data_IF_556971962480
#
_entry.id   IF_556971962480
#
_cell.length_a   1.000
_cell.length_b   1.000
_cell.length_c   1.000
_cell.angle_alpha   90.00
_cell.angle_beta   90.00
_cell.angle_gamma   90.00
#
_symmetry.space_group_name_H-M   'P 1'
#
loop_
_entity.id
_entity.type
_entity.pdbx_description
1 polymer ?
#
# COMPACT_ATOMS: atom_id res chain seq x y z
N UNK A 1 -26.10 -6.13 -2.59
CA UNK A 1 -24.67 -5.01 -3.18
C UNK A 1 -23.98 -5.21 -3.53
N UNK A 2 -23.10 -5.36 -2.49
CA UNK A 2 -21.70 -5.91 -3.21
C UNK A 2 -21.67 -6.98 -4.53
N UNK A 3 -22.43 -8.21 -4.67
CA UNK A 3 -22.04 -9.33 -5.81
C UNK A 3 -22.82 -8.47 -6.90
N UNK A 4 -23.83 -7.45 -6.96
CA UNK A 4 -24.75 -7.16 -7.74
C UNK A 4 -24.15 -5.08 -8.26
N UNK A 5 -22.56 -4.93 -8.03
CA UNK A 5 -22.21 -3.86 -7.84
C UNK A 5 -22.33 -3.51 -9.34
N UNK A 6 -22.33 -3.92 -10.05
CA UNK A 6 -22.57 -2.63 -11.28
C UNK A 6 -23.64 -2.73 -11.91
N UNK A 7 -24.71 -3.27 -11.62
CA UNK A 7 -26.65 -3.04 -11.16
C UNK A 7 -26.53 -2.06 -10.63
N UNK A 8 -25.95 -2.06 -9.25
CA UNK A 8 -26.22 -1.04 -7.84
C UNK A 8 -25.86 0.58 -8.58
N UNK A 9 -24.38 0.39 -9.40
CA UNK A 9 -23.65 1.75 -9.58
C UNK A 9 -24.87 2.22 -10.84
N UNK A 10 -25.29 1.32 -11.61
CA UNK A 10 -26.18 1.77 -12.92
C UNK A 10 -27.68 2.12 -12.41
N UNK A 11 -27.99 1.49 -11.78
CA UNK A 11 -29.71 1.45 -11.58
C UNK A 11 -30.17 2.13 -10.05
N UNK A 12 -29.12 2.31 -9.21
CA UNK A 12 -29.43 2.41 -7.67
C UNK A 12 -28.53 3.90 -7.45
N UNK A 13 -27.97 4.49 -7.97
CA UNK A 13 -26.92 5.63 -7.97
C UNK A 13 -27.52 6.51 -6.72
N UNK A 14 -28.40 7.02 -6.90
CA UNK A 14 -29.26 8.10 -5.75
C UNK A 14 -29.31 7.63 -4.65
N UNK A 15 -29.77 5.77 -4.25
CA UNK A 15 -29.97 5.37 -3.19
C UNK A 15 -28.41 5.02 -2.62
N UNK A 16 -27.48 4.85 -3.64
CA UNK A 16 -26.24 4.56 -3.14
C UNK A 16 -25.60 5.72 -2.53
N UNK A 17 -25.72 7.12 -2.94
CA UNK A 17 -25.04 8.42 -2.41
C UNK A 17 -25.54 8.52 -1.02
N UNK A 18 -26.90 8.04 -0.99
CA UNK A 18 -27.51 8.70 0.49
C UNK A 18 -26.97 7.42 1.54
N UNK A 19 -26.80 6.71 1.24
CA UNK A 19 -26.14 5.91 2.62
C UNK A 19 -25.65 6.43 3.27
N UNK A 20 -25.82 5.89 4.47
CA UNK A 20 -25.10 5.98 6.15
C UNK A 20 -23.65 5.87 6.00
N UNK A 21 -22.35 6.74 6.75
CA UNK A 21 -21.47 6.58 6.13
C UNK A 21 -20.79 5.36 6.88
N UNK A 22 -20.96 4.84 7.96
CA UNK A 22 -20.38 3.06 8.15
C UNK A 22 -21.62 2.06 6.74
N UNK A 23 -22.17 2.54 6.55
CA UNK A 23 -22.69 1.85 5.29
C UNK A 23 -21.80 1.40 4.27
N UNK A 24 -21.60 2.91 4.38
CA UNK A 24 -20.67 3.05 2.54
C UNK A 24 -19.26 2.35 2.92
N UNK A 25 -18.21 2.44 4.22
CA UNK A 25 -16.87 2.24 4.82
C UNK A 25 -16.84 0.55 4.93
N UNK A 26 -18.70 -0.10 5.28
CA UNK A 26 -18.84 -1.43 5.62
C UNK A 26 -19.12 -1.97 3.69
N UNK A 27 -19.46 -1.70 3.17
CA UNK A 27 -20.20 -2.06 1.42
C UNK A 27 -18.47 -1.89 0.99
N UNK A 28 -17.53 -0.68 1.21
CA UNK A 28 -16.48 -1.03 -0.08
C UNK A 28 -15.67 -1.90 0.64
N UNK A 29 -15.70 -2.52 2.26
CA UNK A 29 -14.97 -3.71 2.47
C UNK A 29 -15.54 -4.87 1.96
N UNK A 30 -16.44 -4.99 1.93
CA UNK A 30 -17.53 -6.01 1.08
C UNK A 30 -17.22 -6.41 -0.46
N UNK A 31 -16.93 -5.21 -0.86
CA UNK A 31 -16.34 -4.99 -2.03
C UNK A 31 -15.44 -5.62 -2.45
N UNK A 32 -14.02 -6.22 -1.24
CA UNK A 32 -13.19 -6.37 -1.69
C UNK A 32 -13.30 -8.21 -1.81
N UNK A 33 -14.25 -8.76 -1.23
CA UNK A 33 -14.47 -10.06 -1.13
C UNK A 33 -15.53 -10.77 -1.71
N UNK A 34 -16.25 -9.81 -2.05
CA UNK A 34 -18.23 -10.30 -3.21
C UNK A 34 -17.64 -9.42 -4.06
N UNK A 35 -16.91 -8.33 -4.30
CA UNK A 35 -17.12 -7.40 -5.94
C UNK A 35 -17.25 -8.03 -7.22
N UNK A 36 -17.37 -7.89 -8.03
CA UNK A 36 -17.17 -8.15 -9.33
C UNK A 36 -15.15 -8.60 -9.34
N UNK A 37 -15.13 -9.50 -10.28
CA UNK A 37 -14.00 -9.92 -10.29
C UNK A 37 -12.88 -8.97 -11.13
N UNK A 38 -13.47 -8.59 -11.99
CA UNK A 38 -12.68 -7.37 -12.41
C UNK A 38 -12.57 -5.78 -12.22
N UNK A 39 -12.60 -6.01 -10.47
CA UNK A 39 -12.69 -4.90 -10.09
C UNK A 39 -13.61 -3.79 -9.63
N UNK A 40 -14.06 -2.99 -8.54
CA UNK A 40 -14.30 -2.05 -9.02
C UNK A 40 -13.90 -0.59 -9.79
N UNK A 41 -14.94 -0.08 -10.59
CA UNK A 41 -14.70 1.11 -11.28
C UNK A 41 -14.55 2.78 -10.46
N UNK A 42 -13.89 3.61 -10.95
CA UNK A 42 -13.64 4.75 -10.37
C UNK A 42 -15.42 5.53 -10.10
N UNK A 43 -15.93 5.18 -11.38
CA UNK A 43 -17.12 5.72 -11.32
C UNK A 43 -18.09 5.20 -10.28
N UNK A 44 -18.36 4.15 -9.65
CA UNK A 44 -19.29 3.86 -8.53
C UNK A 44 -18.79 4.11 -7.47
N UNK A 45 -17.61 4.45 -7.01
CA UNK A 45 -16.27 4.64 -5.66
C UNK A 45 -16.99 6.34 -5.77
N UNK A 46 -17.07 6.70 -6.80
CA UNK A 46 -17.44 8.43 -7.39
C UNK A 46 -19.04 8.59 -7.15
N UNK A 47 -19.66 7.79 -7.58
CA UNK A 47 -21.22 7.55 -6.94
C UNK A 47 -21.28 7.55 -5.78
N UNK A 48 -20.35 6.61 -5.20
CA UNK A 48 -20.92 6.13 -3.61
C UNK A 48 -20.56 7.76 -2.65
N UNK A 49 -19.46 8.97 -3.32
CA UNK A 49 -19.30 9.72 -2.49
C UNK A 49 -20.16 10.87 -2.75
N UNK A 50 -20.75 11.20 -3.99
CA UNK A 50 -21.61 12.11 -4.11
C UNK A 50 -21.90 13.06 -2.92
N UNK A 51 -21.32 14.14 -2.68
CA UNK A 51 -21.99 15.50 -1.59
C UNK A 51 -23.11 15.93 -2.04
N UNK A 52 -24.22 16.41 -0.87
CA UNK A 52 -25.19 17.28 -0.90
C UNK A 52 -24.90 18.29 -2.08
N UNK A 53 -24.13 18.56 -2.24
CA UNK A 53 -24.09 19.73 -3.36
C UNK A 53 -24.80 19.37 -4.50
N UNK A 54 -24.23 17.91 -4.78
CA UNK A 54 -24.31 17.83 -5.90
C UNK A 54 -25.71 16.30 -6.48
N UNK A 55 -25.99 15.81 -4.74
CA UNK A 55 -27.18 15.27 -4.28
C UNK A 55 -27.71 15.45 -3.51
N UNK A 56 -29.15 15.79 -3.44
CA UNK A 56 -29.74 15.79 -2.48
C UNK A 56 -30.12 14.92 -1.79
N UNK A 57 -29.72 15.41 -0.02
CA UNK A 57 -29.58 14.03 0.91
C UNK A 57 -28.66 13.11 0.93
N UNK A 58 -27.56 13.25 -0.04
CA UNK A 58 -26.41 12.42 0.04
C UNK A 58 -25.59 13.22 1.26
N UNK A 59 -25.20 11.58 1.37
CA UNK A 59 -24.03 11.75 2.97
C UNK A 59 -22.79 12.25 2.66
N UNK A 60 -22.06 12.27 1.30
CA UNK A 60 -21.10 12.55 1.32
C UNK A 60 -19.65 11.90 1.44
N UNK A 61 -18.70 11.96 2.24
CA UNK A 61 -17.50 11.36 2.46
C UNK A 61 -16.67 12.34 3.67
N UNK A 62 -17.26 13.10 4.43
CA UNK A 62 -15.97 13.83 5.18
C UNK A 62 -15.89 13.07 6.41
N UNK A 63 -16.85 12.34 6.98
CA UNK A 63 -17.09 11.65 8.26
C UNK A 63 -16.47 10.08 8.08
N UNK A 64 -16.05 10.19 7.05
CA UNK A 64 -15.38 8.41 6.26
C UNK A 64 -13.58 8.62 6.68
N UNK A 65 -13.61 7.64 8.25
CA UNK A 65 -12.41 7.54 8.82
C UNK A 65 -11.93 6.06 8.18
N UNK A 66 -12.23 5.25 7.67
CA UNK A 66 -11.57 4.68 7.18
C UNK A 66 -11.49 3.60 5.18
N UNK A 67 -10.95 3.57 4.70
CA UNK A 67 -11.03 3.23 3.41
C UNK A 67 -9.85 1.94 2.88
N UNK A 68 -11.27 0.56 3.08
CA UNK A 68 -10.22 -0.50 2.69
C UNK A 68 -10.63 -1.01 0.64
N UNK A 69 -9.48 -0.49 -0.28
CA UNK A 69 -9.16 -1.00 -1.25
C UNK A 69 -9.04 -2.38 -1.69
N UNK A 70 -8.70 -2.94 -0.27
CA UNK A 70 -8.11 -4.02 -0.83
C UNK A 70 -8.60 -5.18 -1.39
N UNK A 71 -7.37 -5.71 -3.02
CA UNK A 71 -8.17 -6.35 -4.06
C UNK A 71 -8.95 -5.41 -5.44
N UNK A 72 -9.17 -4.11 -4.81
CA UNK A 72 -10.04 -3.34 -5.58
C UNK A 72 -9.00 -2.64 -6.74
N UNK A 73 -7.98 -1.78 -5.91
CA UNK A 73 -7.29 -0.90 -6.67
C UNK A 73 -6.35 -1.65 -7.68
N UNK A 74 -5.68 -1.47 -8.78
CA UNK A 74 -4.98 -1.93 -9.79
C UNK A 74 -5.89 -2.67 -11.05
N UNK A 75 -7.23 -3.01 -10.56
CA UNK A 75 -8.17 -3.60 -11.73
C UNK A 75 -8.68 -2.83 -12.41
N UNK A 76 -10.18 -2.31 -11.68
CA UNK A 76 -11.03 -1.47 -12.05
C UNK A 76 -10.39 0.34 -12.37
N UNK A 77 -9.66 0.41 -11.75
CA UNK A 77 -8.70 1.78 -11.76
C UNK A 77 -7.67 1.75 -11.02
N UNK A 78 -6.36 3.11 -11.17
CA UNK A 78 -5.39 2.93 -10.62
C UNK A 78 -5.28 4.05 -9.66
N UNK A 79 -4.39 4.20 -8.62
CA UNK A 79 -4.09 4.98 -7.67
C UNK A 79 -4.07 6.41 -7.95
N UNK A 80 -3.06 6.49 -9.43
CA UNK A 80 -3.05 7.56 -9.80
C UNK A 80 -4.79 8.29 -10.60
N UNK A 81 -5.40 7.71 -10.67
CA UNK A 81 -7.46 7.83 -10.82
C UNK A 81 -7.67 7.96 -9.18
N UNK A 82 -7.18 7.35 -7.94
CA UNK A 82 -7.82 7.95 -7.11
C UNK A 82 -7.08 8.97 -7.10
N UNK A 83 -5.94 9.26 -7.01
CA UNK A 83 -5.19 10.40 -6.48
C UNK A 83 -6.28 11.57 -7.17
N UNK A 84 -6.50 11.68 -8.56
CA UNK A 84 -7.10 12.64 -9.71
C UNK A 84 -8.37 12.99 -8.34
N UNK A 85 -9.05 11.99 -8.02
CA UNK A 85 -10.79 11.46 -7.81
C UNK A 85 -11.03 11.86 -6.61
N UNK A 86 -9.99 11.64 -5.61
CA UNK A 86 -9.66 11.80 -4.03
C UNK A 86 -8.91 12.47 -3.64
N UNK A 87 -9.13 13.32 -2.93
CA UNK A 87 -8.09 14.49 -2.16
C UNK A 87 -8.86 14.39 -0.24
N UNK A 88 -6.96 14.05 0.17
CA UNK A 88 -7.07 13.71 1.26
C UNK A 88 -6.53 14.57 2.07
N UNK A 89 -7.05 15.70 1.75
CA UNK A 89 -6.65 17.17 2.56
C UNK A 89 -7.20 17.17 3.66
N UNK A 90 -6.80 18.14 5.00
CA UNK A 90 -7.21 18.47 5.79
C UNK A 90 -8.28 19.68 5.13
N UNK A 91 -9.34 19.78 5.35
CA UNK A 91 -10.05 21.33 5.14
C UNK A 91 -9.20 22.13 5.78
N UNK A 92 -8.26 22.83 5.23
CA UNK A 92 -7.86 24.47 5.57
C UNK A 92 -8.66 25.41 5.76
N UNK A 93 -10.16 25.20 4.71
CA UNK A 93 -10.93 26.10 4.65
C UNK A 93 -11.52 26.31 5.86
N UNK A 94 -11.69 25.72 6.79
CA UNK A 94 -11.96 26.26 8.04
C UNK A 94 -11.50 26.97 9.15
N UNK A 95 -10.40 26.78 8.59
CA UNK A 95 -8.81 28.04 9.60
C UNK A 95 -8.79 29.60 8.92
N UNK A 96 -9.36 29.22 7.15
CA UNK A 96 -9.71 30.02 6.12
C UNK A 96 -10.78 30.86 6.71
N UNK A 97 -11.72 30.31 6.91
CA UNK A 97 -13.39 30.99 7.12
C UNK A 97 -13.38 31.70 8.60
N UNK A 98 -12.56 30.78 9.52
CA UNK A 98 -12.58 31.46 10.64
C UNK A 98 -11.80 32.88 11.09
N UNK A 99 -10.42 32.82 9.95
CA UNK A 99 -10.18 34.23 9.66
C UNK A 99 -10.53 35.18 9.05
N UNK A 100 -11.35 34.82 7.90
CA UNK A 100 -11.96 35.44 7.21
C UNK A 100 -13.69 36.35 7.89
N UNK A 101 -13.63 35.37 9.27
CA UNK A 101 -15.22 36.06 10.12
C UNK A 101 -14.76 37.15 11.15
N UNK A 102 -13.33 37.71 11.26
CA UNK A 102 -12.17 38.69 12.04
C UNK A 102 -12.15 39.59 11.81
N UNK A 103 -12.37 40.26 10.56
CA UNK A 103 -12.23 41.61 9.83
C UNK A 103 -13.15 42.26 9.99
N UNK A 104 -13.86 42.87 11.08
CA UNK A 104 -15.01 43.47 11.20
C UNK A 104 -14.72 43.98 13.05
N UNK A 105 -13.74 44.36 13.28
CA UNK A 105 -14.14 45.63 14.51
C UNK A 105 -12.38 46.59 14.52
N UNK A 106 -13.80 47.77 13.87
CA UNK A 106 -12.82 48.95 13.40
C UNK A 106 -12.59 49.82 15.14
N UNK A 107 -11.27 49.44 15.42
CA UNK A 107 -10.94 50.68 16.85
C UNK A 107 -10.34 51.69 15.90
N UNK A 108 -11.00 52.65 15.97
CA UNK A 108 -10.47 54.42 15.73
C UNK A 108 -9.09 54.48 16.54
N UNK A 109 -8.06 55.39 15.92
CA UNK A 109 -7.37 55.81 17.07
C UNK A 109 -5.75 55.56 16.70
N UNK A 110 -5.40 57.46 16.19
CA UNK A 110 -4.15 58.26 15.86
C UNK A 110 -2.63 57.59 15.28
N UNK A 111 -2.59 58.52 14.19
CA UNK A 111 -1.42 59.43 13.57
C UNK A 111 -0.12 59.33 14.69
N UNK A 112 0.71 58.55 13.80
CA UNK A 112 2.11 59.72 14.33
C UNK A 112 2.86 59.06 12.82
N UNK A 113 3.03 59.80 11.98
CA UNK A 113 3.98 59.58 10.50
C UNK A 113 5.67 59.00 10.75
N UNK A 114 6.12 58.74 9.53
CA UNK A 114 6.64 59.02 8.76
C UNK A 114 7.69 58.26 7.59
N UNK A 115 7.15 58.61 6.39
CA UNK A 115 7.62 58.25 5.13
C UNK A 115 8.56 59.07 4.56
N UNK A 116 10.32 58.98 3.79
CA UNK A 116 9.56 57.27 2.99
C UNK A 116 11.70 57.04 2.81
N UNK A 117 11.44 55.91 2.26
CA UNK A 117 12.54 56.06 1.29
C UNK A 117 12.78 54.72 0.65
N UNK A 118 12.04 53.83 -0.38
CA UNK A 118 12.19 53.85 -1.41
C UNK A 118 13.58 52.28 -2.20
N UNK A 119 12.98 51.60 -2.29
CA UNK A 119 13.53 50.96 -3.60
C UNK A 119 12.59 49.61 -4.36
N UNK A 120 12.03 49.32 -5.83
CA UNK A 120 12.32 48.59 -6.79
C UNK A 120 11.59 46.90 -6.68
N UNK A 121 10.91 47.14 -6.89
CA UNK A 121 10.52 45.98 -7.90
C UNK A 121 10.15 44.88 -7.88
N UNK A 122 9.23 44.09 -8.11
CA UNK A 122 8.72 43.41 -9.01
C UNK A 122 9.18 42.11 -8.92
N UNK A 123 7.99 41.13 -10.13
CA UNK A 123 7.19 41.02 -10.68
C UNK A 123 6.29 39.23 -10.15
N UNK A 124 5.16 39.36 -9.81
CA UNK A 124 4.58 37.91 -10.28
C UNK A 124 2.74 38.94 -10.93
N UNK A 125 2.98 38.40 -12.62
CA UNK A 125 1.51 39.05 -13.08
C UNK A 125 0.38 37.75 -12.91
N UNK A 126 -0.78 38.06 -12.26
CA UNK A 126 -1.46 37.34 -12.16
C UNK A 126 -2.99 37.69 -12.96
N UNK A 127 -3.10 36.94 -14.25
CA UNK A 127 -4.04 37.02 -15.21
C UNK A 127 -4.98 36.24 -14.70
N UNK A 128 -6.81 37.15 -14.11
CA UNK A 128 -7.79 36.70 -14.55
C UNK A 128 -8.58 36.91 -15.38
N UNK A 129 -9.18 36.36 -15.71
CA UNK A 129 -10.06 36.39 -17.05
C UNK A 129 -11.49 36.52 -16.71
N UNK A 130 -12.25 37.78 -17.33
CA UNK A 130 -13.54 37.97 -16.88
C UNK A 130 -14.50 37.35 -17.49
N UNK A 131 -15.43 37.43 -16.42
CA UNK A 131 -17.18 36.44 -17.21
C UNK A 131 -17.83 37.43 -18.35
N UNK A 132 -17.84 37.34 -19.23
CA UNK A 132 -19.05 38.12 -20.11
C UNK A 132 -20.13 37.70 -20.58
N UNK A 133 -21.46 37.91 -19.82
CA UNK A 133 -22.92 37.50 -20.45
C UNK A 133 -22.97 37.70 -21.71
N UNK A 134 -23.54 37.68 -22.67
CA UNK A 134 -24.01 37.43 -23.74
C UNK A 134 -25.28 36.75 -23.92
N UNK A 135 -26.62 37.47 -23.67
CA UNK A 135 -27.88 36.52 -24.65
C UNK A 135 -27.77 36.87 -26.13
N UNK A 136 -27.90 35.84 -26.98
CA UNK A 136 -28.71 35.78 -28.42
C UNK A 136 -29.86 34.71 -28.13
N UNK A 137 -31.02 34.80 -28.19
CA UNK A 137 -32.18 33.92 -28.95
C UNK A 137 -31.70 33.36 -29.89
N UNK A 138 -31.77 32.45 -30.19
CA UNK A 138 -32.51 31.57 -31.76
C UNK A 138 -33.60 30.09 -31.55
N UNK A 139 -34.59 30.06 -31.25
CA UNK A 139 -35.79 29.38 -31.85
C UNK A 139 -35.88 29.39 -33.14
N UNK A 140 -35.73 28.31 -33.55
CA UNK A 140 -36.39 27.27 -34.86
C UNK A 140 -35.67 26.29 -35.25
N UNK A 141 -35.96 25.28 -34.91
CA UNK A 141 -36.42 23.94 -35.50
C UNK A 141 -35.19 23.02 -36.31
N UNK A 142 -34.55 22.08 -35.27
CA UNK A 142 -34.96 20.81 -36.11
C UNK A 142 -35.30 19.90 -35.31
N UNK A 143 -36.57 19.25 -36.23
CA UNK A 143 -37.19 17.71 -35.70
C UNK A 143 -36.79 16.57 -35.94
N UNK A 144 -35.52 15.76 -35.61
CA UNK A 144 -35.24 14.90 -36.02
C UNK A 144 -33.93 14.22 -35.48
N UNK A 145 -34.10 13.90 -34.41
CA UNK A 145 -33.58 12.77 -34.06
C UNK A 145 -33.79 12.12 -32.24
N UNK A 146 -35.07 11.51 -32.39
CA UNK A 146 -35.57 10.71 -31.26
C UNK A 146 -34.85 9.38 -31.07
N UNK A 147 -33.92 9.13 -30.79
CA UNK A 147 -32.58 8.33 -30.51
C UNK A 147 -31.94 8.64 -29.27
N UNK A 148 -31.67 9.32 -28.73
CA UNK A 148 -31.27 9.50 -27.65
C UNK A 148 -31.16 8.34 -26.48
N UNK A 149 -29.66 7.47 -26.54
CA UNK A 149 -29.78 6.84 -25.57
C UNK A 149 -29.47 7.98 -24.38
N UNK A 150 -30.75 7.75 -23.39
CA UNK A 150 -30.88 8.26 -22.27
C UNK A 150 -29.26 8.31 -21.03
N UNK A 151 -28.34 9.06 -21.21
CA UNK A 151 -27.22 9.20 -20.64
C UNK A 151 -28.09 9.52 -19.23
N UNK A 152 -27.29 8.78 -18.42
CA UNK A 152 -27.85 8.46 -16.78
C UNK A 152 -27.88 10.23 -16.32
N UNK A 153 -28.16 11.22 -15.66
CA UNK A 153 -27.92 12.74 -15.49
C UNK A 153 -26.78 12.70 -14.60
N UNK A 154 -25.95 11.14 -13.91
CA UNK A 154 -25.46 11.99 -13.23
C UNK A 154 -24.05 11.09 -13.86
N UNK A 155 -23.66 10.70 -14.82
CA UNK A 155 -22.36 10.18 -15.78
C UNK A 155 -21.82 11.57 -15.88
N UNK A 156 -22.42 12.81 -15.81
CA UNK A 156 -21.80 14.26 -16.54
C UNK A 156 -21.00 14.79 -14.95
N UNK A 157 -21.40 14.24 -14.25
CA UNK A 157 -20.84 14.84 -12.79
C UNK A 157 -19.02 14.60 -12.91
N UNK A 158 -18.59 15.80 -12.83
CA UNK A 158 -16.91 15.65 -12.17
C UNK A 158 -16.75 15.94 -10.70
N UNK A 159 -17.23 14.65 -10.30
CA UNK A 159 -17.30 14.42 -8.72
C UNK A 159 -15.37 14.38 -8.36
N UNK A 160 -15.22 15.05 -7.42
CA UNK A 160 -14.06 15.09 -7.02
C UNK A 160 -14.15 14.51 -5.13
N UNK A 161 -14.39 13.75 -4.58
CA UNK A 161 -14.62 13.50 -3.35
C UNK A 161 -13.11 14.11 -2.27
N UNK A 162 -13.67 14.49 -1.00
CA UNK A 162 -12.55 14.77 -0.18
C UNK A 162 -12.63 13.91 1.52
N UNK A 163 -11.73 12.77 1.83
CA UNK A 163 -11.19 12.16 2.78
C UNK A 163 -10.83 12.75 3.65
N UNK A 164 -10.97 14.27 4.68
CA UNK A 164 -10.12 15.11 5.38
C UNK A 164 -10.03 14.42 7.04
N UNK A 165 -10.70 13.37 6.91
CA UNK A 165 -11.04 12.28 8.23
C UNK A 165 -10.33 10.89 7.62
N UNK A 166 -9.51 10.78 6.85
CA UNK A 166 -9.05 9.14 6.91
C UNK A 166 -8.15 8.82 7.63
N UNK A 167 -8.08 7.53 8.48
CA UNK A 167 -7.07 7.81 9.62
C UNK A 167 -6.59 6.23 9.12
N UNK A 168 -7.16 5.42 8.32
CA UNK A 168 -6.81 3.60 8.32
C UNK A 168 -7.48 3.83 6.46
N UNK A 169 -6.29 2.85 6.13
CA UNK A 169 -6.31 2.75 4.51
C UNK A 169 -5.60 1.33 4.13
N UNK A 170 -6.44 0.80 3.15
CA UNK A 170 -6.39 -1.06 3.29
C UNK A 170 -6.21 -0.75 1.64
N UNK A 171 -4.73 -1.36 1.31
CA UNK A 171 -4.13 -1.53 -0.31
C UNK A 171 -3.95 -2.77 -0.22
N UNK A 172 -4.34 -3.80 0.66
CA UNK A 172 -3.82 -5.29 0.19
C UNK A 172 -4.27 -5.83 -0.66
N UNK A 173 -3.32 -6.79 -1.49
CA UNK A 173 -3.22 -7.70 -2.53
C UNK A 173 -3.49 -7.07 -4.26
N UNK A 174 -2.75 -5.74 -3.94
CA UNK A 174 -2.97 -4.82 -5.66
C UNK A 174 -3.47 -5.32 -6.85
N UNK A 175 -4.27 -4.97 -7.77
CA UNK A 175 -3.91 -5.55 -8.82
C UNK A 175 -2.70 -5.36 -9.72
N UNK A 176 -2.95 -5.51 -10.90
CA UNK A 176 -1.55 -5.62 -12.18
C UNK A 176 -1.33 -4.28 -12.27
N UNK A 177 -2.13 -3.40 -12.10
CA UNK A 177 -1.39 -1.92 -12.68
C UNK A 177 -1.13 -0.78 -11.24
N UNK A 178 -1.10 -1.39 -10.14
CA UNK A 178 -0.33 -1.02 -9.40
C UNK A 178 0.97 -0.49 -9.19
N UNK A 179 0.54 0.78 -8.69
CA UNK A 179 2.30 1.97 -8.64
C UNK A 179 2.73 2.46 -7.65
N UNK A 180 3.97 2.29 -7.38
CA UNK A 180 4.66 2.61 -6.13
C UNK A 180 5.17 4.13 -6.27
N UNK A 181 4.84 4.77 -7.58
CA UNK A 181 5.22 6.47 -8.01
C UNK A 181 3.91 6.63 -8.14
N UNK A 182 2.50 6.07 -8.03
CA UNK A 182 1.36 6.51 -7.81
C UNK A 182 0.99 6.95 -6.30
N UNK A 183 1.55 5.41 -5.61
CA UNK A 183 1.22 5.35 -4.48
C UNK A 183 1.63 6.54 -3.85
N UNK A 184 3.34 6.88 -4.24
CA UNK A 184 4.30 7.98 -3.42
C UNK A 184 3.73 9.35 -3.89
N UNK A 185 3.00 9.57 -4.92
CA UNK A 185 2.48 10.96 -5.32
C UNK A 185 1.27 11.22 -4.24
N UNK A 186 0.09 10.13 -4.01
CA UNK A 186 -0.56 9.94 -3.44
C UNK A 186 -0.08 10.54 -1.50
N UNK A 187 0.57 9.50 -1.28
CA UNK A 187 1.48 9.83 0.14
C UNK A 187 1.37 10.98 0.86
N UNK A 188 1.46 12.52 -0.35
CA UNK A 188 1.85 13.27 0.45
C UNK A 188 0.55 13.97 0.79
N UNK A 189 -0.81 13.53 0.50
CA UNK A 189 -1.80 13.78 1.66
C UNK A 189 -2.24 12.83 2.60
N UNK A 190 -1.57 12.09 2.85
CA UNK A 190 -1.80 10.69 3.81
C UNK A 190 -1.20 11.52 5.44
N UNK A 191 -0.45 12.24 5.12
CA UNK A 191 -0.05 12.63 6.82
C UNK A 191 -1.19 11.90 8.10
N UNK A 192 -2.32 12.24 7.32
CA UNK A 192 -3.53 11.59 8.79
C UNK A 192 -3.05 10.29 9.38
N UNK A 193 -3.02 9.31 8.27
CA UNK A 193 -2.99 8.13 8.41
C UNK A 193 -2.09 7.39 9.53
N UNK A 194 -3.20 6.56 10.41
CA UNK A 194 -2.39 5.91 11.51
C UNK A 194 -2.29 4.14 11.29
N UNK A 195 -2.78 3.87 10.20
CA UNK A 195 -3.41 2.53 9.89
C UNK A 195 -3.16 2.46 8.11
N UNK A 196 -2.03 1.88 7.66
CA UNK A 196 -1.55 1.32 6.54
C UNK A 196 -1.30 -0.42 6.11
N UNK A 197 -2.31 -0.71 5.34
CA UNK A 197 -2.04 -2.13 4.94
C UNK A 197 -1.75 -2.00 3.51
N UNK A 198 -0.32 -2.59 3.55
CA UNK A 198 0.38 -3.06 2.04
C UNK A 198 0.82 -4.33 1.94
N UNK A 199 -0.30 -5.21 2.64
CA UNK A 199 -0.17 -6.94 2.48
C UNK A 199 -0.02 -7.19 1.22
N UNK A 200 0.49 -8.07 0.75
CA UNK A 200 1.01 -8.91 -0.71
C UNK A 200 1.31 -7.77 -2.04
N UNK A 201 2.43 -6.72 -1.32
CA UNK A 201 2.85 -5.66 -2.73
C UNK A 201 3.70 -6.27 -2.90
N UNK A 202 4.34 -5.54 -4.34
CA UNK A 202 5.17 -5.81 -5.24
C UNK A 202 6.46 -5.40 -4.66
N UNK A 203 7.82 -5.67 -4.34
CA UNK A 203 9.11 -5.16 -4.58
C UNK A 203 8.78 -3.97 -4.98
N UNK A 204 8.99 -3.02 -4.14
CA UNK A 204 8.99 -1.45 -4.29
C UNK A 204 10.17 -0.85 -5.40
N UNK A 205 9.78 -0.05 -6.52
CA UNK A 205 10.61 0.19 -7.82
C UNK A 205 9.56 1.58 -8.42
N UNK A 206 10.87 2.25 -9.22
CA UNK A 206 9.87 2.96 -9.75
C UNK A 206 10.00 2.94 -11.74
N UNK A 207 10.48 1.61 -11.84
CA UNK A 207 10.77 1.45 -13.37
C UNK A 207 10.49 -0.04 -13.12
N UNK A 208 9.17 -0.71 -12.96
CA UNK A 208 8.84 -1.60 -13.19
C UNK A 208 9.09 -2.67 -14.27
N UNK A 209 9.07 -2.18 -15.66
CA UNK A 209 9.32 -2.46 -17.31
C UNK A 209 10.65 -2.42 -17.54
N UNK A 210 11.40 -1.35 -16.77
CA UNK A 210 13.29 -1.17 -17.50
C UNK A 210 13.98 -2.31 -16.53
N UNK A 211 14.14 -3.51 -15.80
CA UNK A 211 14.63 -4.39 -15.12
C UNK A 211 15.73 -5.56 -15.93
N UNK A 212 15.91 -5.16 -17.33
CA UNK A 212 16.38 -5.81 -18.35
C UNK A 212 17.25 -4.30 -19.34
N UNK A 213 16.62 -3.24 -19.16
CA UNK A 213 17.21 -2.12 -19.63
C UNK A 213 18.37 -1.39 -19.32
N UNK A 214 19.92 -1.38 -19.78
CA UNK A 214 21.10 -0.74 -19.84
C UNK A 214 21.05 0.34 -20.42
N UNK A 215 21.63 1.38 -19.95
CA UNK A 215 21.86 2.79 -20.70
C UNK A 215 23.91 2.75 -20.80
N UNK A 216 24.02 2.57 -21.91
CA UNK A 216 25.68 2.77 -22.44
C UNK A 216 26.03 3.97 -22.69
N UNK A 217 27.25 4.61 -21.98
CA UNK A 217 27.66 5.75 -22.58
C UNK A 217 28.93 5.78 -23.49
N UNK A 218 29.65 6.00 -23.87
CA UNK A 218 30.80 6.46 -24.87
C UNK A 218 32.22 6.59 -23.43
N UNK A 219 32.23 6.79 -22.73
CA UNK A 219 32.64 7.30 -21.74
C UNK A 219 32.51 7.06 -20.30
N UNK A 220 31.71 5.72 -19.92
CA UNK A 220 31.31 4.95 -18.62
C UNK A 220 30.94 3.50 -19.54
N UNK A 221 31.07 2.87 -18.02
CA UNK A 221 30.77 1.33 -18.26
C UNK A 221 28.91 1.47 -18.16
N UNK A 222 28.60 0.52 -18.86
CA UNK A 222 26.76 0.60 -19.28
C UNK A 222 25.97 0.58 -17.59
N UNK A 223 25.46 1.24 -16.93
CA UNK A 223 24.48 1.19 -16.28
C UNK A 223 23.47 1.04 -16.02
N UNK A 224 22.48 0.19 -15.26
CA UNK A 224 21.13 0.43 -15.87
C UNK A 224 20.02 1.38 -15.84
N UNK A 225 19.19 1.39 -16.56
CA UNK A 225 18.41 2.52 -16.74
C UNK A 225 17.03 2.60 -15.72
N UNK A 226 17.05 1.17 -14.88
CA UNK A 226 16.30 1.39 -13.32
C UNK A 226 17.12 1.01 -12.34
N UNK A 227 16.66 1.55 -11.21
CA UNK A 227 17.19 1.30 -9.88
C UNK A 227 17.10 -0.24 -9.92
N UNK A 228 16.38 -0.86 -10.23
CA UNK A 228 15.96 -2.49 -10.36
C UNK A 228 16.94 -3.07 -11.16
N UNK A 229 17.62 -4.11 -11.19
CA UNK A 229 18.45 -5.27 -12.67
C UNK A 229 17.60 -6.66 -12.25
N UNK A 230 17.48 -7.06 -12.88
CA UNK A 230 17.04 -8.89 -13.38
C UNK A 230 18.04 -9.60 -11.94
N UNK A 231 19.02 -9.03 -11.44
CA UNK A 231 19.87 -9.73 -10.48
C UNK A 231 19.58 -9.20 -8.75
N UNK A 232 19.23 -8.25 -8.71
CA UNK A 232 18.88 -7.59 -7.00
C UNK A 232 18.26 -8.46 -6.69
N UNK A 233 17.64 -9.33 -6.81
CA UNK A 233 17.07 -10.31 -5.54
C UNK A 233 17.65 -11.15 -5.32
N UNK A 234 18.75 -11.65 -6.28
CA UNK A 234 19.88 -12.30 -6.18
C UNK A 234 21.12 -11.81 -5.52
N UNK A 235 20.82 -10.81 -5.92
CA UNK A 235 22.22 -9.90 -5.37
C UNK A 235 21.93 -9.16 -4.08
N UNK A 236 21.06 -9.31 -3.52
CA UNK A 236 20.28 -8.56 -2.16
C UNK A 236 20.42 -7.10 -2.32
N UNK A 237 19.91 -6.53 -3.47
CA UNK A 237 20.18 -5.12 -3.39
C UNK A 237 19.25 -4.66 -3.45
N UNK A 238 18.48 -4.02 -2.35
CA UNK A 238 17.40 -3.48 -1.65
C UNK A 238 17.12 -1.83 -1.75
N UNK A 239 18.50 -1.41 -2.48
CA UNK A 239 18.88 0.18 -2.43
C UNK A 239 17.42 1.26 -3.03
N UNK A 240 17.21 0.85 -3.64
CA UNK A 240 15.60 1.55 -5.05
C UNK A 240 14.53 1.31 -3.59
N UNK A 241 14.14 -0.04 -3.18
CA UNK A 241 13.09 -0.12 -2.30
C UNK A 241 13.00 0.22 -1.43
N UNK A 242 14.35 0.30 -0.22
CA UNK A 242 14.66 1.39 0.61
C UNK A 242 14.65 2.86 0.45
N UNK A 243 14.77 3.39 -0.51
CA UNK A 243 14.67 4.89 -0.73
C UNK A 243 13.55 5.39 -0.83
N UNK A 244 12.29 4.29 -1.72
CA UNK A 244 10.84 4.55 -1.65
C UNK A 244 10.41 4.59 -0.62
N UNK A 245 10.51 3.17 0.12
CA UNK A 245 9.90 3.20 1.33
C UNK A 245 10.22 3.92 2.38
N UNK A 246 11.72 4.74 2.17
CA UNK A 246 11.94 5.98 3.35
C UNK A 246 11.23 7.18 2.90
N UNK A 247 10.82 7.72 1.28
CA UNK A 247 10.15 8.60 1.42
C UNK A 247 8.84 8.29 1.32
N UNK A 248 8.32 7.57 1.26
CA UNK A 248 6.74 6.94 1.78
C UNK A 248 6.74 6.96 3.14
N UNK A 249 7.52 6.79 4.48
CA UNK A 249 8.01 7.06 5.44
C UNK A 249 7.80 8.82 6.11
N UNK A 250 8.00 9.39 5.19
CA UNK A 250 8.26 11.39 5.32
C UNK A 250 6.51 11.52 5.49
N UNK A 251 6.14 10.89 4.72
CA UNK A 251 4.53 11.43 4.19
C UNK A 251 3.56 10.79 4.54
N UNK A 252 3.48 9.28 6.18
CA UNK A 252 2.88 8.87 6.56
C UNK A 252 3.49 8.58 8.07
N UNK A 253 4.10 10.31 8.52
CA UNK A 253 4.40 10.30 9.95
C UNK A 253 3.69 9.90 11.41
N UNK A 254 2.55 9.67 10.82
CA UNK A 254 1.13 9.59 12.05
C UNK A 254 1.54 8.48 12.26
N UNK A 255 1.82 7.06 11.31
CA UNK A 255 1.53 5.91 11.10
C UNK A 255 2.20 5.52 12.48
N UNK A 256 1.03 4.54 13.12
CA UNK A 256 1.07 3.59 14.30
C UNK A 256 1.12 2.06 13.93
N UNK A 257 0.49 1.88 13.11
CA UNK A 257 0.13 0.21 12.17
C UNK A 257 0.84 0.32 10.82
N UNK A 258 1.86 -0.92 10.25
CA UNK A 258 1.91 -0.85 9.26
C UNK A 258 1.61 -2.61 9.10
N UNK A 259 0.91 -2.65 8.12
CA UNK A 259 0.94 -3.88 7.87
C UNK A 259 1.48 -4.62 6.48
N UNK A 260 2.46 -5.19 6.09
CA UNK A 260 3.18 -5.87 4.87
C UNK A 260 3.09 -7.30 5.32
N UNK A 261 2.59 -8.01 5.52
CA UNK A 261 2.08 -9.26 5.20
C UNK A 261 2.24 -10.09 3.92
N UNK A 262 2.78 -11.05 3.61
CA UNK A 262 3.58 -11.48 2.31
C UNK A 262 4.30 -10.74 1.46
N UNK A 263 4.78 -10.07 1.94
CA UNK A 263 5.62 -9.58 1.48
C UNK A 263 7.43 -10.31 0.97
N UNK A 264 8.37 -10.07 -0.36
CA UNK A 264 9.30 -10.28 -0.21
C UNK A 264 10.74 -9.48 0.21
N UNK A 265 10.06 -8.54 0.19
CA UNK A 265 11.00 -7.20 0.45
C UNK A 265 11.39 -6.85 2.01
N UNK A 266 11.74 -7.36 2.70
CA UNK A 266 11.42 -7.46 3.87
C UNK A 266 12.74 -6.61 4.57
N UNK A 267 14.18 -6.99 3.59
CA UNK A 267 15.46 -6.90 3.46
C UNK A 267 15.14 -5.16 3.34
N UNK A 268 14.49 -4.77 2.89
CA UNK A 268 14.42 -3.12 2.48
C UNK A 268 13.62 -2.33 3.78
N UNK A 269 12.96 -2.83 4.58
CA UNK A 269 12.73 -1.93 5.83
C UNK A 269 13.78 -2.06 6.87
N UNK A 270 14.73 -2.95 6.81
CA UNK A 270 16.13 -3.04 7.85
C UNK A 270 17.00 -1.70 7.43
N UNK A 271 17.84 -1.98 6.12
CA UNK A 271 18.78 -1.66 5.72
C UNK A 271 20.29 -2.13 5.71
N UNK A 272 21.27 -2.10 5.21
CA UNK A 272 22.10 -2.81 4.84
C UNK A 272 23.29 -2.69 6.24
N UNK A 273 22.75 -1.09 7.09
CA UNK A 273 23.36 -0.56 8.35
C UNK A 273 23.75 -1.85 9.14
N UNK A 274 22.60 -3.20 9.02
CA UNK A 274 22.13 -4.32 10.01
C UNK A 274 22.87 -5.37 9.80
N UNK A 275 23.77 -5.59 9.20
CA UNK A 275 24.77 -6.76 9.30
C UNK A 275 26.19 -6.38 9.86
N UNK A 276 25.39 -6.98 10.96
CA UNK A 276 26.53 -6.76 11.84
C UNK A 276 26.22 -8.61 12.65
N UNK A 277 25.98 -9.46 12.01
CA UNK A 277 26.26 -10.80 12.60
C UNK A 277 28.24 -11.22 12.40
N UNK A 278 28.49 -11.59 13.58
CA UNK A 278 29.71 -12.08 13.88
C UNK A 278 30.20 -12.96 13.37
N UNK A 279 29.35 -14.20 12.21
CA UNK A 279 29.75 -15.44 12.04
C UNK A 279 29.87 -14.78 10.38
N UNK A 280 29.30 -14.03 9.74
CA UNK A 280 29.80 -13.83 8.25
C UNK A 280 31.12 -12.95 7.72
N UNK A 281 31.96 -12.65 9.00
CA UNK A 281 32.91 -12.06 8.90
C UNK A 281 34.21 -12.67 7.97
N UNK A 282 34.46 -13.97 8.18
CA UNK A 282 35.25 -14.96 7.84
C UNK A 282 35.46 -15.40 6.22
N UNK A 283 34.17 -15.08 5.40
CA UNK A 283 33.86 -16.00 4.22
C UNK A 283 33.78 -15.20 3.24
N UNK A 284 33.59 -13.35 3.45
CA UNK A 284 33.54 -12.46 2.55
C UNK A 284 34.47 -11.99 1.63
N UNK A 285 35.07 -11.73 0.39
CA UNK A 285 36.17 -11.66 0.64
C UNK A 285 36.44 -9.81 0.17
N UNK A 286 37.26 -9.41 1.06
CA UNK A 286 37.75 -8.01 0.95
C UNK A 286 37.67 -6.69 0.16
N UNK A 287 36.62 -7.72 -1.02
CA UNK A 287 35.99 -6.43 -2.13
C UNK A 287 34.46 -6.50 -1.96
N UNK A 288 34.11 -6.93 -1.57
CA UNK A 288 32.13 -6.58 -1.03
C UNK A 288 32.34 -5.94 -0.49
N UNK A 289 33.39 -5.47 1.20
CA UNK A 289 33.37 -4.92 1.81
C UNK A 289 33.60 -3.08 1.67
N UNK A 290 34.17 -2.81 0.55
CA UNK A 290 34.18 -1.84 -0.02
C UNK A 290 33.48 -0.92 -0.89
N UNK A 291 32.50 -2.30 -1.62
CA UNK A 291 30.94 -1.90 -2.38
C UNK A 291 30.07 -1.59 -1.65
N UNK A 292 29.60 -2.63 -0.47
CA UNK A 292 29.28 -2.67 0.51
C UNK A 292 29.25 -1.38 1.36
N UNK A 293 29.91 -0.63 1.12
CA UNK A 293 30.75 0.45 2.40
C UNK A 293 29.40 1.35 2.27
N UNK A 294 29.10 1.93 1.58
CA UNK A 294 27.55 2.71 1.61
C UNK A 294 26.28 1.75 1.67
N UNK A 295 26.54 1.74 3.17
CA UNK A 295 25.10 0.90 3.42
C UNK A 295 23.91 1.71 3.46
N UNK A 296 22.82 1.15 2.98
CA UNK A 296 21.94 1.97 2.70
C UNK A 296 21.11 1.73 4.08
N UNK A 297 20.18 3.09 3.81
CA UNK A 297 19.33 3.25 5.84
C UNK A 297 18.29 2.75 4.90
N UNK A 298 16.95 2.09 6.02
CA UNK A 298 15.93 1.30 5.82
C UNK A 298 14.68 3.03 5.10
N UNK A 299 13.66 2.83 6.13
CA UNK A 299 12.53 3.33 6.37
C UNK A 299 12.74 4.05 8.00
N UNK A 300 12.51 5.27 8.14
CA UNK A 300 13.06 6.02 9.37
C UNK A 300 12.09 5.77 10.68
N UNK A 301 12.36 4.25 11.05
CA UNK A 301 11.56 3.85 12.17
C UNK A 301 11.93 4.84 13.13
N UNK A 302 12.85 5.66 13.65
CA UNK A 302 13.31 6.17 14.86
C UNK A 302 12.67 7.63 14.65
N UNK A 303 12.72 8.41 12.84
CA UNK A 303 12.49 9.57 12.99
C UNK A 303 10.68 9.44 12.53
N UNK A 304 10.49 9.17 11.26
CA UNK A 304 9.25 9.82 10.46
C UNK A 304 8.42 8.75 10.81
N UNK A 305 8.76 7.30 11.12
CA UNK A 305 8.01 6.19 11.46
C UNK A 305 8.36 5.63 13.52
N UNK A 306 8.98 6.81 14.08
CA UNK A 306 8.78 6.71 14.87
C UNK A 306 7.35 6.19 16.23
N UNK A 307 6.24 6.61 15.50
CA UNK A 307 4.77 6.35 16.07
C UNK A 307 4.74 4.95 15.72
N UNK A 308 5.35 4.08 14.68
CA UNK A 308 4.92 3.19 14.45
C UNK A 308 5.42 1.89 15.59
N UNK A 309 3.84 1.46 16.17
CA UNK A 309 4.18 0.50 17.57
C UNK A 309 3.83 -0.61 17.01
N UNK A 310 3.47 -1.28 15.96
CA UNK A 310 2.52 -2.82 15.11
C UNK A 310 3.41 -2.91 13.99
N UNK A 311 4.16 -3.81 13.43
CA UNK A 311 4.11 -4.03 12.31
C UNK A 311 3.84 -5.51 11.99
N UNK A 312 2.61 -5.90 10.86
CA UNK A 312 2.71 -7.43 10.41
C UNK A 312 3.81 -7.95 9.70
N UNK A 313 4.43 -8.87 9.61
CA UNK A 313 5.60 -9.63 9.30
C UNK A 313 4.79 -11.10 8.93
N UNK A 314 3.63 -10.56 8.98
CA UNK A 314 3.41 -12.56 8.78
C UNK A 314 3.99 -13.16 7.02
N UNK A 315 3.69 -14.26 6.78
CA UNK A 315 3.88 -15.00 5.16
C UNK A 315 2.45 -14.90 5.17
N UNK A 316 1.73 -14.67 5.16
CA UNK A 316 0.02 -15.24 4.83
C UNK A 316 -0.22 -17.07 5.32
N UNK A 317 0.79 -17.90 4.81
CA UNK A 317 0.67 -19.32 5.09
C UNK A 317 1.87 -19.37 6.31
N UNK A 318 1.46 -20.90 6.69
CA UNK A 318 2.79 -21.36 7.62
C UNK A 318 2.27 -22.65 7.40
N UNK A 319 3.89 -23.52 8.10
CA UNK A 319 3.74 -24.83 7.80
C UNK A 319 3.03 -25.55 8.97
N UNK A 320 2.33 -26.11 8.82
CA UNK A 320 0.85 -26.98 9.26
C UNK A 320 1.41 -28.48 10.51
N UNK A 321 2.40 -29.17 9.13
CA UNK A 321 3.01 -30.26 9.55
C UNK A 321 4.45 -30.23 10.20
N UNK A 322 4.25 -30.81 11.59
CA UNK A 322 5.31 -31.27 12.29
C UNK A 322 6.11 -32.10 11.72
N UNK A 323 6.16 -32.49 10.76
CA UNK A 323 7.20 -33.55 10.28
C UNK A 323 7.99 -33.32 9.09
N UNK A 324 6.92 -31.90 8.34
CA UNK A 324 8.05 -30.62 7.19
C UNK A 324 8.85 -30.25 7.95
N UNK A 325 8.18 -29.08 8.86
CA UNK A 325 9.33 -29.30 9.77
C UNK A 325 10.67 -29.58 10.29
N UNK A 326 10.38 -30.76 10.38
CA UNK A 326 11.37 -32.04 11.18
C UNK A 326 12.44 -32.28 10.30
N UNK A 327 12.21 -32.17 9.39
CA UNK A 327 13.35 -32.25 7.56
C UNK A 327 14.18 -30.80 7.42
N UNK A 328 13.81 -30.16 7.96
CA UNK A 328 14.51 -29.07 7.93
C UNK A 328 16.09 -29.13 9.03
N UNK A 329 17.39 -29.53 7.97
CA UNK A 329 18.23 -29.13 8.89
C UNK A 329 18.23 -28.18 10.28
N UNK A 330 18.89 -28.89 11.41
CA UNK A 330 19.20 -27.91 12.42
C UNK A 330 20.48 -27.55 12.21
N UNK A 331 20.64 -26.45 11.06
CA UNK A 331 21.54 -25.62 11.87
C UNK A 331 21.11 -24.71 12.30
N UNK A 332 22.24 -23.40 13.54
CA UNK A 332 22.26 -22.56 14.63
C UNK A 332 21.01 -21.62 13.87
N UNK A 333 20.77 -21.34 12.76
CA UNK A 333 20.31 -20.07 12.07
C UNK A 333 18.99 -20.47 12.57
N UNK A 334 18.22 -21.41 12.00
CA UNK A 334 16.92 -21.56 11.97
C UNK A 334 16.30 -22.17 13.63
N UNK A 335 17.18 -22.60 14.39
CA UNK A 335 16.98 -23.14 15.86
C UNK A 335 15.82 -22.44 16.43
N UNK A 336 15.88 -21.44 16.81
CA UNK A 336 14.64 -20.83 17.11
C UNK A 336 12.95 -20.66 16.55
N UNK A 337 13.26 -20.47 15.39
CA UNK A 337 11.94 -20.41 14.50
C UNK A 337 11.66 -22.15 14.62
N UNK A 338 12.25 -22.80 14.61
CA UNK A 338 11.71 -24.60 14.47
C UNK A 338 11.19 -24.82 16.22
N UNK A 339 11.95 -24.30 16.93
CA UNK A 339 11.18 -24.37 18.46
C UNK A 339 10.15 -23.87 18.39
N UNK A 340 9.72 -22.52 18.44
CA UNK A 340 8.47 -21.70 18.64
C UNK A 340 7.53 -22.41 16.98
N UNK A 341 8.20 -23.02 16.16
CA UNK A 341 6.55 -23.31 15.24
C UNK A 341 6.33 -24.62 15.91
N UNK A 342 7.10 -25.36 16.28
CA UNK A 342 6.80 -27.09 16.69
C UNK A 342 5.99 -26.38 17.99
N UNK A 343 6.26 -25.57 18.72
CA UNK A 343 5.40 -25.07 20.32
C UNK A 343 4.25 -24.71 19.81
N UNK A 344 3.99 -24.02 18.91
CA UNK A 344 2.83 -23.53 18.40
C UNK A 344 1.74 -24.84 17.99
N UNK A 345 2.47 -25.41 16.91
CA UNK A 345 2.09 -26.44 15.73
C UNK A 345 1.27 -27.84 17.24
N UNK A 346 2.29 -28.18 18.47
CA UNK A 346 1.69 -28.78 19.54
C UNK A 346 0.61 -28.32 20.03
N UNK A 347 0.33 -27.17 20.06
CA UNK A 347 -0.48 -26.48 21.11
C UNK A 347 -1.95 -26.47 19.39
N UNK A 348 -1.55 -26.32 18.83
CA UNK A 348 -2.87 -26.54 17.63
C UNK A 348 -3.27 -28.04 17.45
N UNK A 349 -2.29 -28.78 17.05
CA UNK A 349 -2.54 -30.32 16.48
C UNK A 349 -2.18 -30.73 17.72
N UNK A 350 -2.60 -31.13 19.35
CA UNK A 350 -1.71 -32.20 19.65
C UNK A 350 -1.46 -33.68 19.11
N UNK A 351 -2.61 -34.21 18.52
CA UNK A 351 -2.61 -35.54 17.75
C UNK A 351 -1.10 -35.71 16.79
N UNK A 352 -0.61 -34.68 16.70
CA UNK A 352 0.36 -34.47 16.03
C UNK A 352 1.52 -34.89 16.63
N UNK A 353 1.44 -33.88 17.91
CA UNK A 353 2.84 -34.13 19.21
C UNK A 353 2.95 -35.38 19.53
N UNK A 354 2.04 -36.67 19.71
CA UNK A 354 2.43 -37.82 19.86
C UNK A 354 2.80 -38.59 19.02
N UNK A 355 2.95 -37.93 17.43
CA UNK A 355 3.62 -38.83 16.64
C UNK A 355 5.21 -39.28 16.76
N UNK A 356 5.61 -41.02 16.56
CA UNK A 356 6.88 -41.09 16.33
C UNK A 356 7.44 -40.10 15.87
N UNK A 357 8.54 -40.16 16.11
CA UNK A 357 9.84 -39.59 15.69
C UNK A 357 10.73 -40.53 14.60
N UNK A 358 10.16 -40.16 13.31
CA UNK A 358 10.51 -40.92 12.16
C UNK A 358 11.98 -40.60 11.49
N UNK A 359 13.08 -41.62 11.99
CA UNK A 359 14.18 -41.06 11.76
C UNK A 359 14.63 -40.53 10.26
N UNK A 360 14.46 -38.88 10.03
CA UNK A 360 14.98 -38.19 8.78
C UNK A 360 15.79 -38.73 7.89
N UNK A 361 15.64 -39.98 7.05
CA UNK A 361 16.55 -40.22 6.11
C UNK A 361 17.56 -38.54 5.26
N UNK A 362 18.82 -39.13 5.33
CA UNK A 362 19.64 -38.20 4.70
C UNK A 362 19.18 -37.76 3.22
N UNK A 363 18.98 -38.46 2.30
CA UNK A 363 18.50 -38.17 1.41
C UNK A 363 17.42 -38.27 1.18
N UNK A 364 16.62 -37.76 1.87
CA UNK A 364 15.27 -37.49 1.64
C UNK A 364 14.76 -35.80 2.25
N UNK A 365 15.83 -35.36 2.33
CA UNK A 365 15.98 -34.16 2.55
C UNK A 365 15.49 -33.29 2.18
N UNK A 366 14.42 -32.18 2.20
CA UNK A 366 13.79 -31.23 1.07
C UNK A 366 15.02 -30.50 0.99
N UNK A 367 14.91 -30.01 -0.57
CA UNK A 367 15.80 -29.53 -1.65
C UNK A 367 15.63 -27.80 -1.20
N UNK A 368 16.86 -27.11 -1.26
CA UNK A 368 16.83 -25.71 -1.22
C UNK A 368 15.68 -24.98 -1.61
N UNK A 369 15.04 -25.47 -2.49
CA UNK A 369 13.78 -24.76 -2.87
C UNK A 369 12.84 -25.17 -2.70
N UNK A 370 12.35 -26.11 -1.41
CA UNK A 370 11.00 -26.66 -1.13
C UNK A 370 10.18 -25.68 -0.37
N UNK A 371 8.64 -25.36 -0.50
CA UNK A 371 8.45 -24.18 0.38
C UNK A 371 8.38 -24.06 1.98
N UNK A 372 8.34 -25.45 2.45
CA UNK A 372 8.70 -25.20 4.03
C UNK A 372 10.45 -24.37 3.80
N UNK A 373 10.97 -24.55 3.32
CA UNK A 373 12.73 -24.14 2.85
C UNK A 373 12.87 -22.78 3.29
N UNK A 374 11.97 -22.62 1.95
CA UNK A 374 11.48 -21.09 1.52
C UNK A 374 11.02 -19.71 2.86
N UNK A 375 9.81 -20.79 3.58
CA UNK A 375 9.50 -20.11 4.85
C UNK A 375 10.31 -19.96 5.37
N UNK A 376 10.87 -20.58 6.14
CA UNK A 376 11.84 -20.48 7.01
C UNK A 376 12.99 -19.90 6.62
N UNK A 377 13.76 -19.39 5.20
CA UNK A 377 14.82 -18.49 4.87
C UNK A 377 13.73 -16.74 5.05
N UNK A 378 12.55 -17.09 4.73
CA UNK A 378 11.31 -15.66 5.20
C UNK A 378 11.44 -15.08 6.38
N UNK A 379 11.10 -16.32 7.03
CA UNK A 379 10.89 -16.34 9.01
C UNK A 379 11.87 -15.51 9.21
N UNK A 380 12.94 -16.03 9.10
CA UNK A 380 14.42 -15.76 9.59
C UNK A 380 14.74 -14.20 9.54
N UNK A 381 14.75 -13.82 7.92
CA UNK A 381 15.31 -12.77 7.73
C UNK A 381 13.80 -11.82 8.05
N UNK A 382 12.85 -11.78 7.58
CA UNK A 382 12.19 -11.46 8.42
C UNK A 382 11.89 -11.20 10.45
N UNK A 383 12.42 -11.80 10.99
CA UNK A 383 12.92 -12.03 12.32
C UNK A 383 14.22 -10.94 12.54
N UNK A 384 15.30 -11.02 11.85
CA UNK A 384 16.68 -10.50 11.68
C UNK A 384 16.54 -9.10 11.59
N UNK A 385 15.33 -8.71 10.90
CA UNK A 385 15.03 -7.25 10.16
C UNK A 385 14.06 -6.66 11.43
N UNK A 386 13.40 -7.63 12.49
CA UNK A 386 12.25 -7.22 13.07
C UNK A 386 13.33 -6.77 14.54
N UNK A 387 14.37 -7.58 14.83
CA UNK A 387 15.16 -7.75 16.08
C UNK A 387 15.94 -6.57 15.76
N UNK A 388 16.30 -5.87 14.29
CA UNK A 388 17.51 -4.77 14.22
C UNK A 388 16.70 -3.57 14.21
N UNK A 389 15.27 -3.59 13.80
CA UNK A 389 14.56 -2.21 14.17
C UNK A 389 14.30 -2.24 15.75
N UNK A 390 13.99 -2.99 16.15
CA UNK A 390 13.83 -3.01 17.81
C UNK A 390 15.11 -2.45 18.59
N UNK A 391 16.42 -3.10 17.98
CA UNK A 391 17.67 -2.68 18.31
C UNK A 391 17.73 -1.03 18.50
N UNK A 392 17.45 -0.84 17.02
CA UNK A 392 17.73 0.82 16.94
C UNK A 392 17.22 1.68 17.74
N UNK A 393 15.69 1.31 17.85
CA UNK A 393 14.68 2.41 18.63
C UNK A 393 15.17 2.07 19.97
N UNK A 394 15.53 0.90 20.60
CA UNK A 394 15.93 0.51 21.59
C UNK A 394 17.48 1.58 22.33
N UNK A 395 18.08 1.91 21.46
CA UNK A 395 19.38 2.33 21.84
C UNK A 395 18.86 4.23 21.64
N UNK A 396 17.75 4.42 20.99
CA UNK A 396 17.49 6.01 21.02
C UNK A 396 16.44 6.10 21.81
N UNK A 397 16.05 5.21 22.85
CA UNK A 397 14.79 5.49 23.49
C UNK A 397 13.25 5.73 23.22
N UNK A 398 13.32 5.15 21.89
CA UNK A 398 12.29 4.68 21.48
C UNK A 398 10.99 4.26 21.74
N UNK A 399 9.60 4.25 21.19
CA UNK A 399 8.81 3.60 21.72
C UNK A 399 9.00 2.47 21.18
N UNK A 400 8.25 1.47 22.34
CA UNK A 400 8.37 -0.54 21.37
C UNK A 400 7.30 -0.43 20.57
N UNK A 401 8.17 -1.57 19.47
CA UNK A 401 7.54 -1.61 18.87
C UNK A 401 7.36 -3.19 18.58
N UNK A 402 6.23 -3.48 17.99
CA UNK A 402 5.66 -5.22 18.02
C UNK A 402 5.66 -5.41 17.08
N UNK A 403 6.25 -6.45 16.40
CA UNK A 403 6.47 -7.18 15.55
C UNK A 403 5.49 -8.44 15.06
N UNK A 404 4.71 -8.98 14.41
CA UNK A 404 3.85 -9.89 14.40
C UNK A 404 3.93 -10.62 12.96
N UNK A 405 4.13 -12.14 13.27
CA UNK A 405 4.78 -13.13 12.61
C UNK A 405 3.30 -13.94 12.33
N UNK A 406 1.82 -13.98 12.82
CA UNK A 406 0.96 -14.34 12.41
C UNK A 406 0.72 -16.08 13.11
N UNK A 407 1.68 -16.56 13.82
CA UNK A 407 1.83 -17.33 14.48
C UNK A 407 2.48 -17.56 15.68
N UNK A 408 3.10 -16.59 16.52
CA UNK A 408 3.67 -16.87 17.50
C UNK A 408 2.50 -16.14 18.88
N UNK A 409 1.36 -15.94 18.05
CA UNK A 409 -0.51 -15.66 19.47
C UNK A 409 -0.82 -17.24 19.47
N UNK A 410 -0.92 -17.74 19.89
CA UNK A 410 -2.26 -18.60 20.53
C UNK A 410 -3.54 -17.96 20.01
N UNK A 411 -4.20 -18.59 18.92
CA UNK A 411 -5.83 -18.06 19.20
C UNK A 411 -6.80 -18.01 20.11
N UNK A 412 -6.80 -16.67 20.71
CA UNK A 412 -7.99 -16.15 21.86
C UNK A 412 -9.41 -16.47 20.97
N UNK A 413 -9.69 -17.88 21.89
CA UNK A 413 -11.36 -17.62 21.03
C UNK A 413 -12.08 -16.13 20.74
N UNK A 414 -12.83 -16.42 19.46
CA UNK A 414 -13.51 -15.75 19.05
C UNK A 414 -13.37 -13.95 19.58
N UNK A 415 -13.11 -12.91 18.52
CA UNK A 415 -13.49 -11.59 18.46
C UNK A 415 -13.94 -11.01 17.24
N UNK A 416 -14.14 -10.96 16.24
CA UNK A 416 -13.94 -10.74 14.59
C UNK A 416 -12.93 -9.65 14.25
N UNK A 417 -12.15 -9.91 14.22
CA UNK A 417 -11.26 -9.73 12.80
C UNK A 417 -10.98 -11.07 12.12
N UNK A 418 -12.04 -10.19 10.65
CA UNK A 418 -12.00 -11.22 9.62
C UNK A 418 -10.49 -11.87 9.04
N UNK A 419 -10.40 -13.07 9.59
CA UNK A 419 -8.97 -13.89 9.17
C UNK A 419 -9.34 -13.69 7.65
N UNK A 420 -8.03 -12.99 7.52
CA UNK A 420 -6.99 -13.21 6.09
C UNK A 420 -6.75 -14.28 5.73
N UNK A 421 -7.91 -15.39 5.65
CA UNK A 421 -7.94 -16.63 5.05
C UNK A 421 -7.57 -15.81 3.40
N UNK A 422 -6.64 -15.24 2.69
CA UNK A 422 -6.90 -15.30 1.35
C UNK A 422 -5.91 -17.11 1.52
N UNK A 423 -7.00 -17.33 0.79
CA UNK A 423 -7.26 -18.84 0.42
C UNK A 423 -6.57 -18.70 -1.11
N UNK A 424 -5.15 -18.95 -0.67
CA UNK A 424 -3.94 -18.96 -2.22
C UNK A 424 -4.92 -20.62 -2.49
N UNK A 425 -5.28 -20.36 -3.93
CA UNK A 425 -5.94 -21.37 -4.71
C UNK A 425 -4.29 -22.30 -5.18
N UNK A 426 -3.61 -22.71 -4.78
CA UNK A 426 -2.56 -23.96 -5.31
C UNK A 426 -2.15 -23.35 -6.40
N UNK A 427 -1.28 -22.94 -7.53
CA UNK A 427 -0.86 -23.12 -8.87
C UNK A 427 -1.39 -24.54 -9.54
N UNK A 428 -2.09 -24.95 -10.23
CA UNK A 428 -2.60 -25.70 -10.62
C UNK A 428 -3.99 -25.81 -11.56
N UNK A 429 -3.79 -24.62 -12.55
CA UNK A 429 -4.85 -24.65 -13.88
C UNK A 429 -3.85 -24.80 -15.12
N UNK A 430 -3.60 -26.03 -15.58
CA UNK A 430 -2.85 -25.68 -16.96
C UNK A 430 -3.29 -24.91 -17.97
N UNK A 431 -2.59 -23.88 -18.24
CA UNK A 431 -2.86 -23.81 -19.66
C UNK A 431 -2.15 -24.89 -20.50
N UNK A 432 -3.05 -25.69 -21.07
CA UNK A 432 -3.51 -26.25 -21.94
C UNK A 432 -3.94 -25.36 -23.19
N UNK A 433 -2.95 -24.94 -23.84
CA UNK A 433 -3.40 -24.61 -25.32
C UNK A 433 -2.43 -25.51 -26.30
N UNK A 434 -3.86 -26.66 -26.69
CA UNK A 434 -3.22 -26.90 -27.78
C UNK A 434 -3.08 -26.29 -29.08
N UNK A 435 -1.81 -26.71 -29.61
CA UNK A 435 -1.38 -25.94 -30.81
C UNK A 435 -1.62 -27.01 -32.09
N UNK A 436 -3.02 -26.95 -32.39
CA UNK A 436 -3.00 -27.73 -33.54
C UNK A 436 -3.60 -27.02 -35.10
N UNK A 437 -2.23 -26.59 -35.58
CA UNK A 437 -1.81 -26.55 -36.94
C UNK A 437 -0.69 -26.58 -37.32
N UNK A 438 -0.72 -27.38 -38.15
CA UNK A 438 -0.02 -27.50 -39.49
C UNK A 438 0.41 -29.22 -39.76
N UNK A 439 -0.58 -30.11 -40.83
CA UNK A 439 0.44 -30.89 -41.32
C UNK A 439 -1.03 -31.34 -42.68
N UNK A 440 -0.74 -30.38 -43.53
CA UNK A 440 -1.40 -31.07 -44.81
C UNK A 440 -1.19 -29.88 -46.00
N UNK A 441 0.69 -30.61 -46.63
CA UNK A 441 0.45 -30.80 -48.12
C UNK A 441 1.73 -31.67 -48.06
#
# INVERSE_FOLDING_TARGET
MAVNWDFIVEYEQYNLATLPIPLKESLISHLTFYGPDEGVDIHGLKTLFLSAEELPNATGCRDVTQLNLSSLVGWGFSLSQLAKHCTITRDTGLRARLASNNEDVEISGRDTGLEPSDTDASFLSGKFQAISTAYTNNVAESWEDELEEVESPLQSIRSTFRLPNLTHLYLASPGPSASWADLLSISTHLSTLTHLSLAHWPIPTLTPNSSTTSVVSKHSPAVHAGGRHFYSVTDEDWHEAATILRRLSKNTYCLKWLDVEGISWYKALGGTALRSVPWERELFDEWDALGSSLGYKGPDFDGSWSQVTYVNLSQGWVPEWVQSVRRIPMDMRYDDIQKDLKSYLRKLHPDQASMPEIPVDPSNRPGPNGPTVEWFQKEFAARDVAETIRSSRAALGGLRCTFDHGWTQVPRNSMSIPNSRYHTASPSRSLLVEDHRHLRT
#
